data_IF_145987675987
#
_entry.id   IF_145987675987
#
_cell.length_a   1.000
_cell.length_b   1.000
_cell.length_c   1.000
_cell.angle_alpha   90.00
_cell.angle_beta   90.00
_cell.angle_gamma   90.00
#
_symmetry.space_group_name_H-M   'P 1'
#
loop_
_entity.id
_entity.type
_entity.pdbx_description
1 polymer ?
#
# COMPACT_ATOMS: atom_id res chain seq x y z
N UNK A 1 -6.08 47.75 31.79
CA UNK A 1 -5.74 47.66 30.65
C UNK A 1 -5.08 46.75 30.40
N UNK A 2 -5.36 45.10 30.10
CA UNK A 2 -4.46 44.18 29.83
C UNK A 2 -4.21 44.50 28.09
N UNK A 3 -2.87 43.99 28.15
CA UNK A 3 -2.08 44.16 26.96
C UNK A 3 -2.69 43.41 26.25
N UNK A 4 -3.28 43.70 25.12
CA UNK A 4 -4.14 43.07 23.91
C UNK A 4 -3.10 42.35 23.09
N UNK A 5 -1.40 42.34 23.41
CA UNK A 5 -0.61 41.93 22.69
C UNK A 5 -0.44 40.51 23.45
N UNK A 6 -0.72 39.99 24.57
CA UNK A 6 -0.56 38.92 25.26
C UNK A 6 -1.81 37.97 25.34
N UNK A 7 -2.91 38.92 24.26
CA UNK A 7 -4.03 37.81 24.09
C UNK A 7 -3.92 36.99 22.49
N UNK A 8 -3.14 37.90 21.98
CA UNK A 8 -2.75 37.43 20.08
C UNK A 8 -1.70 36.16 20.44
N UNK A 9 -0.71 36.55 21.16
CA UNK A 9 0.18 35.97 21.10
C UNK A 9 -0.20 34.48 21.82
N UNK A 10 -1.44 34.39 22.92
CA UNK A 10 -1.92 32.86 23.23
C UNK A 10 -2.94 32.37 21.90
N UNK A 11 -3.79 33.33 21.73
CA UNK A 11 -4.39 32.86 20.44
C UNK A 11 -3.46 32.08 19.11
N UNK A 12 -2.42 33.22 18.42
CA UNK A 12 -1.43 32.14 17.74
C UNK A 12 -1.06 30.66 18.02
N UNK A 13 -0.51 30.62 19.20
CA UNK A 13 -0.06 29.30 19.82
C UNK A 13 -0.97 28.52 19.73
N UNK A 14 -2.51 28.79 20.08
CA UNK A 14 -3.50 27.58 19.97
C UNK A 14 -3.71 27.32 18.79
N UNK A 15 -3.66 28.59 17.69
CA UNK A 15 -3.78 27.90 16.39
C UNK A 15 -2.68 27.08 15.61
N UNK A 16 -1.03 27.14 16.26
CA UNK A 16 -0.50 26.38 15.87
C UNK A 16 -0.20 24.92 16.38
N UNK A 17 -0.95 24.93 17.26
CA UNK A 17 -1.51 23.36 18.24
C UNK A 17 -2.62 22.77 17.54
N UNK A 18 -3.34 23.71 16.79
CA UNK A 18 -3.85 22.60 15.75
C UNK A 18 -4.30 22.06 14.90
N UNK A 19 -2.87 22.65 14.57
CA UNK A 19 -2.35 21.74 12.92
C UNK A 19 -1.76 20.74 13.28
N UNK A 20 -1.19 20.42 14.37
CA UNK A 20 -0.38 19.00 14.58
C UNK A 20 -1.91 17.71 14.51
N UNK A 21 -2.35 17.62 13.82
CA UNK A 21 -2.91 16.57 13.49
C UNK A 21 -1.96 15.13 13.66
N UNK A 22 -2.41 14.20 14.74
CA UNK A 22 -1.67 13.11 15.22
C UNK A 22 -1.89 12.16 13.78
N UNK A 23 -0.44 11.77 12.99
CA UNK A 23 -0.67 10.79 11.91
C UNK A 23 -0.93 9.37 12.36
N UNK A 24 -1.91 8.87 12.28
CA UNK A 24 -1.92 7.40 12.72
C UNK A 24 -1.20 6.64 11.76
N UNK A 25 -0.16 6.08 11.71
CA UNK A 25 0.25 4.82 11.05
C UNK A 25 -0.51 3.69 11.19
N UNK A 26 -0.66 3.12 10.15
CA UNK A 26 -1.61 2.17 10.14
C UNK A 26 -0.81 0.45 9.60
N UNK A 27 -0.38 -0.16 10.05
CA UNK A 27 -0.40 -1.10 9.81
C UNK A 27 -0.84 -2.62 9.95
N UNK A 28 -0.56 -3.71 8.80
CA UNK A 28 -1.69 -4.29 8.37
C UNK A 28 -2.54 -5.09 9.68
N UNK A 29 -1.85 -4.88 10.77
CA UNK A 29 -2.46 -6.24 11.80
C UNK A 29 -3.63 -5.19 12.67
N UNK A 30 -3.71 -3.43 12.06
CA UNK A 30 -4.88 -2.51 12.99
C UNK A 30 -5.97 -2.30 11.59
N UNK A 31 -5.80 -2.94 10.91
CA UNK A 31 -6.61 -3.28 9.73
C UNK A 31 -7.76 -4.49 10.04
N UNK A 32 -9.32 -4.05 10.33
CA UNK A 32 -10.30 -4.49 10.63
C UNK A 32 -10.42 -5.01 8.99
N UNK A 33 -9.98 -6.09 8.44
CA UNK A 33 -9.91 -6.99 6.69
C UNK A 33 -10.25 -7.96 7.22
N UNK A 34 -11.54 -8.55 6.81
CA UNK A 34 -11.90 -9.45 6.85
C UNK A 34 -12.06 -10.72 5.73
N UNK A 35 -12.67 -11.77 5.24
CA UNK A 35 -12.69 -12.81 4.48
C UNK A 35 -13.98 -12.77 3.63
N UNK A 36 -14.48 -13.51 2.85
CA UNK A 36 -15.69 -13.14 2.46
C UNK A 36 -16.85 -14.23 3.38
N UNK A 37 -16.20 -14.72 4.50
CA UNK A 37 -16.40 -15.90 5.17
C UNK A 37 -16.86 -15.06 6.24
N UNK A 38 -16.40 -13.64 6.85
CA UNK A 38 -16.49 -12.78 7.46
C UNK A 38 -15.36 -13.24 8.81
N UNK A 39 -14.04 -14.54 7.97
CA UNK A 39 -13.42 -14.66 9.23
C UNK A 39 -11.95 -13.69 8.90
N UNK A 40 -10.88 -13.84 9.98
CA UNK A 40 -9.85 -12.51 9.65
C UNK A 40 -8.83 -13.88 9.32
N UNK A 41 -7.87 -13.29 8.18
CA UNK A 41 -7.01 -13.97 7.49
C UNK A 41 -5.85 -14.28 8.66
N UNK A 42 -5.23 -15.73 8.15
CA UNK A 42 -4.03 -16.41 8.76
C UNK A 42 -2.85 -15.53 8.99
N UNK A 43 -2.28 -14.57 8.28
CA UNK A 43 -1.05 -13.88 7.93
C UNK A 43 -1.29 -12.41 7.38
N UNK A 44 -0.59 -11.16 7.97
CA UNK A 44 -0.85 -9.87 7.66
C UNK A 44 0.53 -9.49 7.41
N UNK A 45 0.76 -9.00 6.29
CA UNK A 45 2.43 -8.14 5.80
C UNK A 45 2.32 -7.11 5.62
N UNK A 46 2.81 -5.87 6.22
CA UNK A 46 3.56 -4.65 5.58
C UNK A 46 4.34 -4.82 4.46
N UNK A 47 3.42 -4.78 3.27
CA UNK A 47 4.66 -4.62 1.56
C UNK A 47 5.35 -3.54 2.03
N UNK A 48 6.69 -3.63 1.75
CA UNK A 48 7.81 -2.64 1.97
C UNK A 48 7.73 -1.81 0.99
N UNK A 49 6.69 -1.17 0.03
CA UNK A 49 6.69 -0.31 -0.93
C UNK A 49 5.01 -0.13 -1.34
N UNK A 50 4.82 1.24 -1.57
CA UNK A 50 3.52 1.64 -2.20
C UNK A 50 2.39 1.33 -0.44
N UNK A 51 3.17 1.92 0.73
CA UNK A 51 2.20 2.17 1.46
C UNK A 51 0.69 0.83 1.79
N UNK A 52 1.34 -0.33 1.37
CA UNK A 52 0.30 -1.24 0.50
C UNK A 52 1.00 -2.52 2.08
N UNK A 53 -0.23 -3.31 1.98
CA UNK A 53 -0.61 -4.35 3.22
C UNK A 53 -1.23 -5.75 2.71
N UNK A 54 -1.02 -6.61 2.62
CA UNK A 54 -1.23 -7.72 2.07
C UNK A 54 -1.91 -8.91 3.02
N UNK A 55 -2.98 -9.51 3.43
CA UNK A 55 -3.89 -10.04 4.11
C UNK A 55 -4.25 -11.65 3.39
N UNK A 56 -3.48 -12.33 3.94
CA UNK A 56 -3.89 -13.82 3.13
C UNK A 56 -4.02 -14.77 3.93
N UNK A 57 -4.44 -16.13 3.57
CA UNK A 57 -4.85 -17.44 4.55
C UNK A 57 -4.90 -18.63 3.14
N UNK A 58 -3.40 -19.40 3.31
CA UNK A 58 -3.35 -20.38 2.74
C UNK A 58 -3.73 -21.95 3.00
N UNK A 59 -4.70 -22.14 2.27
CA UNK A 59 -5.28 -24.10 2.39
C UNK A 59 -4.21 -24.63 1.74
N UNK A 60 -3.43 -25.57 2.56
CA UNK A 60 -2.21 -26.42 1.00
C UNK A 60 -3.67 -27.43 0.81
N UNK A 61 -4.62 -28.09 1.51
CA UNK A 61 -5.41 -29.14 1.20
C UNK A 61 -6.47 -28.52 0.24
N UNK A 62 -6.57 -27.46 -0.24
CA UNK A 62 -7.13 -27.73 -1.96
C UNK A 62 -6.64 -26.64 -2.35
N UNK A 63 -5.28 -26.19 -2.32
CA UNK A 63 -4.18 -25.51 -3.04
C UNK A 63 -4.64 -23.79 -3.66
N UNK A 64 -5.24 -23.81 -2.26
CA UNK A 64 -6.28 -21.96 -2.45
C UNK A 64 -5.38 -20.75 -1.48
N UNK A 65 -5.17 -19.91 -2.33
CA UNK A 65 -4.74 -18.28 -1.48
C UNK A 65 -6.10 -17.69 -2.13
N UNK A 66 -6.61 -17.04 -0.37
CA UNK A 66 -7.31 -15.86 0.12
C UNK A 66 -6.21 -14.92 0.23
N UNK A 67 -6.84 -13.70 -0.44
CA UNK A 67 -5.92 -12.23 -0.35
C UNK A 67 -6.98 -11.48 -0.07
N UNK A 68 -6.23 -10.44 0.58
CA UNK A 68 -7.06 -8.94 0.81
C UNK A 68 -5.69 -8.65 0.47
N UNK A 69 -5.62 -7.46 -0.67
CA UNK A 69 -4.31 -6.56 -0.51
C UNK A 69 -5.27 -5.01 -0.65
N UNK A 70 -4.92 -4.51 0.17
CA UNK A 70 -4.69 -2.64 0.70
C UNK A 70 -4.13 -1.65 0.35
N UNK A 71 -4.27 -0.60 -0.60
CA UNK A 71 -3.42 0.52 -0.92
C UNK A 71 -4.55 1.50 -1.29
N UNK A 72 -3.91 2.53 -0.72
CA UNK A 72 -4.09 3.87 -1.41
C UNK A 72 -3.98 4.27 -2.74
N UNK A 73 -4.80 4.47 -3.63
CA UNK A 73 -4.42 4.75 -5.15
C UNK A 73 -3.77 6.00 -4.82
N UNK A 74 -2.60 6.26 -6.46
CA UNK A 74 -1.93 7.39 -6.54
C UNK A 74 -2.91 8.91 -6.61
N UNK A 75 -3.79 8.73 -7.03
CA UNK A 75 -4.64 9.40 -6.90
C UNK A 75 -6.20 9.18 -7.34
N UNK A 76 -7.31 10.25 -6.75
CA UNK A 76 -8.57 9.81 -6.86
C UNK A 76 -9.28 9.39 -7.51
N UNK A 77 -8.59 9.77 -9.29
CA UNK A 77 -8.88 8.49 -10.40
C UNK A 77 -8.10 7.53 -10.44
N UNK A 78 -7.32 7.43 -9.63
CA UNK A 78 -6.22 6.02 -9.56
C UNK A 78 -7.36 4.90 -9.28
N UNK A 79 -5.97 3.32 -9.30
CA UNK A 79 -6.03 2.44 -9.26
C UNK A 79 -5.30 1.69 -8.12
N UNK A 80 -5.46 0.35 -7.69
CA UNK A 80 -4.94 -0.04 -6.95
C UNK A 80 -4.60 -2.06 -7.98
N UNK A 81 -3.53 -2.56 -7.22
CA UNK A 81 -3.60 -3.94 -7.95
C UNK A 81 -2.90 -5.12 -7.61
N UNK A 82 -3.20 -6.07 -7.17
CA UNK A 82 -2.34 -7.44 -7.53
C UNK A 82 -2.33 -8.35 -7.79
N UNK A 83 -1.30 -9.29 -7.73
CA UNK A 83 -1.06 -10.13 -9.06
C UNK A 83 -0.07 -11.37 -9.12
N UNK A 84 -0.05 -12.10 -9.47
CA UNK A 84 0.54 -14.05 -9.67
C UNK A 84 0.91 -13.62 -10.60
N UNK A 85 2.00 -13.72 -10.50
CA UNK A 85 3.39 -13.97 -12.02
C UNK A 85 3.80 -15.54 -11.74
N UNK A 86 2.95 -16.36 -12.81
CA UNK A 86 3.15 -17.94 -13.14
C UNK A 86 4.40 -18.22 -13.42
N UNK A 87 5.31 -17.27 -14.38
CA UNK A 87 6.54 -17.94 -14.29
C UNK A 87 8.19 -16.45 -13.21
N UNK A 88 7.91 -15.75 -13.05
CA UNK A 88 9.28 -15.05 -12.69
C UNK A 88 8.49 -13.66 -11.65
N UNK A 89 9.38 -13.38 -10.84
CA UNK A 89 9.37 -12.44 -9.99
C UNK A 89 9.68 -10.86 -10.96
N UNK A 90 8.32 -10.40 -11.68
CA UNK A 90 8.71 -9.52 -12.66
C UNK A 90 7.30 -8.93 -13.07
N UNK A 91 7.38 -7.74 -13.34
CA UNK A 91 5.93 -7.32 -14.08
C UNK A 91 5.04 -7.71 -14.81
N UNK A 92 5.92 -8.38 -15.74
CA UNK A 92 5.70 -8.33 -17.40
C UNK A 92 5.67 -9.88 -17.60
N UNK A 93 4.31 -10.84 -17.48
CA UNK A 93 3.51 -12.05 -17.48
C UNK A 93 2.48 -12.09 -16.17
N UNK A 94 2.42 -10.92 -15.33
CA UNK A 94 1.72 -11.12 -14.26
C UNK A 94 0.18 -11.03 -14.29
N UNK A 95 -0.63 -12.13 -13.69
CA UNK A 95 -2.03 -11.94 -14.02
C UNK A 95 -2.96 -11.46 -12.80
N UNK A 96 -3.58 -9.71 -12.88
CA UNK A 96 -3.40 -9.02 -11.82
C UNK A 96 -4.65 -8.78 -11.72
N UNK A 97 -5.89 -8.98 -10.50
CA UNK A 97 -6.76 -8.19 -10.07
C UNK A 97 -6.30 -6.71 -10.02
N UNK A 98 -7.15 -5.90 -10.52
CA UNK A 98 -6.91 -4.54 -10.54
C UNK A 98 -8.09 -3.85 -9.94
N UNK A 99 -8.40 -2.80 -9.09
CA UNK A 99 -9.63 -2.38 -9.04
C UNK A 99 -9.57 -0.85 -8.70
N UNK A 100 -10.35 -0.31 -8.50
CA UNK A 100 -10.52 1.49 -9.43
C UNK A 100 -11.75 2.30 -8.73
N UNK A 101 -12.17 3.48 -8.33
CA UNK A 101 -12.77 4.01 -7.78
C UNK A 101 -14.20 3.96 -9.07
N UNK A 102 -15.43 3.90 -9.16
CA UNK A 102 -16.20 3.66 -10.37
C UNK A 102 -16.88 5.04 -10.19
N UNK A 103 -16.68 6.01 -9.37
CA UNK A 103 -17.44 7.28 -9.18
C UNK A 103 -17.24 8.02 -7.87
N UNK A 104 -17.40 9.34 -7.70
CA UNK A 104 -17.75 9.65 -6.01
C UNK A 104 -18.89 8.53 -5.21
N UNK A 105 -18.82 8.13 -3.87
CA UNK A 105 -19.21 7.23 -3.26
C UNK A 105 -19.91 6.03 -4.21
N UNK A 106 -19.70 5.51 -5.26
CA UNK A 106 -19.81 4.47 -5.61
C UNK A 106 -18.81 3.16 -5.24
N UNK A 107 -19.04 1.91 -5.15
CA UNK A 107 -18.47 0.84 -4.56
C UNK A 107 -17.49 0.81 -5.47
N UNK A 108 -16.21 0.38 -5.76
CA UNK A 108 -15.12 0.24 -6.40
C UNK A 108 -15.29 -0.82 -6.86
N UNK A 109 -14.95 -0.97 -8.41
CA UNK A 109 -15.32 -2.25 -9.41
C UNK A 109 -13.52 -2.90 -9.71
N UNK A 110 -13.91 -3.80 -9.83
CA UNK A 110 -12.73 -5.17 -9.65
C UNK A 110 -12.68 -5.45 -11.12
N UNK A 111 -11.49 -5.87 -11.54
CA UNK A 111 -10.86 -6.28 -13.03
C UNK A 111 -9.70 -7.29 -13.21
N UNK A 112 -9.73 -8.48 -14.18
CA UNK A 112 -8.43 -8.93 -14.24
C UNK A 112 -8.06 -8.95 -15.61
N UNK A 113 -6.87 -8.86 -15.12
CA UNK A 113 -5.89 -8.03 -16.67
C UNK A 113 -4.71 -9.14 -16.26
N UNK A 114 -4.28 -9.79 -17.82
CA UNK A 114 -3.32 -10.30 -18.19
C UNK A 114 -2.17 -9.54 -19.22
N UNK A 115 -1.14 -9.34 -18.42
CA UNK A 115 0.07 -8.09 -18.52
C UNK A 115 0.69 -8.84 -19.17
N UNK A 116 1.39 -8.64 -20.27
CA UNK A 116 3.03 -9.02 -21.20
C UNK A 116 3.02 -7.79 -21.39
N UNK A 117 2.60 -6.30 -21.12
CA UNK A 117 3.87 -4.97 -21.28
C UNK A 117 2.65 -4.10 -21.19
N UNK A 118 2.90 -3.16 -21.80
CA UNK A 118 2.16 -1.46 -21.25
C UNK A 118 0.87 -1.42 -21.63
N UNK A 119 0.34 -2.08 -22.53
CA UNK A 119 -0.84 -1.96 -23.23
C UNK A 119 -2.13 -2.96 -22.09
N UNK A 120 -2.41 -2.20 -20.84
CA UNK A 120 -2.86 -3.10 -20.55
C UNK A 120 -4.73 -2.96 -20.91
N UNK A 121 -5.57 -4.37 -20.99
CA UNK A 121 -6.66 -4.82 -21.27
C UNK A 121 -6.66 -5.91 -20.26
N UNK A 122 -7.91 -5.69 -20.07
CA UNK A 122 -9.09 -6.81 -19.75
C UNK A 122 -8.83 -8.23 -19.97
N UNK A 123 -8.65 -9.56 -19.24
CA UNK A 123 -8.35 -10.80 -19.78
C UNK A 123 -8.37 -11.53 -18.26
N UNK A 124 -8.31 -12.90 -19.46
CA UNK A 124 -8.12 -13.74 -18.50
C UNK A 124 -7.12 -14.15 -17.99
N UNK A 125 -7.37 -14.64 -16.45
CA UNK A 125 -5.76 -15.21 -15.99
C UNK A 125 -5.77 -16.49 -16.08
N UNK A 126 -4.55 -16.92 -16.16
CA UNK A 126 -4.10 -18.80 -16.18
C UNK A 126 -4.71 -19.30 -15.34
N UNK A 127 -4.92 -18.84 -14.25
CA UNK A 127 -5.19 -19.92 -12.88
C UNK A 127 -6.97 -19.35 -12.13
N UNK A 128 -7.52 -20.40 -11.79
CA UNK A 128 -8.91 -20.32 -11.37
C UNK A 128 -8.90 -19.42 -9.89
N UNK A 129 -9.93 -18.69 -10.07
CA UNK A 129 -10.22 -17.45 -8.72
C UNK A 129 -11.32 -17.68 -8.77
N UNK A 130 -12.14 -17.47 -7.61
CA UNK A 130 -13.54 -17.09 -6.73
C UNK A 130 -13.45 -15.81 -5.90
N UNK A 131 -14.56 -15.28 -5.36
CA UNK A 131 -14.33 -14.46 -4.16
C UNK A 131 -14.21 -13.06 -4.69
N UNK A 132 -13.65 -12.95 -5.63
CA UNK A 132 -13.41 -11.60 -5.86
C UNK A 132 -14.64 -10.53 -6.15
N UNK A 133 -14.00 -9.68 -5.23
CA UNK A 133 -14.72 -8.17 -5.05
C UNK A 133 -13.69 -7.19 -4.43
N UNK A 134 -13.83 -5.92 -4.45
CA UNK A 134 -13.78 -4.44 -3.97
C UNK A 134 -14.19 -3.77 -3.28
N UNK A 135 -13.55 -3.37 -2.13
CA UNK A 135 -14.31 -2.60 -1.29
C UNK A 135 -13.64 -1.20 -0.93
N UNK A 136 -14.10 0.13 -0.66
CA UNK A 136 -13.49 0.92 0.14
C UNK A 136 -13.48 0.70 1.29
N UNK A 137 -12.11 1.28 2.09
CA UNK A 137 -11.70 1.58 3.07
C UNK A 137 -11.85 3.18 3.47
N UNK A 138 -11.78 3.35 4.95
CA UNK A 138 -11.51 4.35 5.42
C UNK A 138 -9.77 5.12 4.76
N UNK A 139 -10.33 6.91 4.85
CA UNK A 139 -9.16 6.87 4.29
C UNK A 139 -8.38 6.95 2.57
N UNK A 140 -9.39 7.10 1.85
CA UNK A 140 -9.34 6.74 0.60
C UNK A 140 -8.69 4.88 0.07
N UNK A 141 -8.61 4.05 0.98
CA UNK A 141 -8.10 3.03 0.38
C UNK A 141 -9.10 2.46 0.01
N UNK A 142 -8.08 1.44 -0.97
CA UNK A 142 -9.36 0.27 -1.62
C UNK A 142 -8.51 -1.09 -0.94
N UNK A 143 -9.56 -2.03 -1.10
CA UNK A 143 -9.22 -3.34 -0.57
C UNK A 143 -9.69 -4.38 -1.63
N UNK A 144 -8.85 -5.04 -2.40
CA UNK A 144 -9.03 -6.25 -3.38
C UNK A 144 -9.10 -7.54 -2.86
N UNK A 145 -9.87 -8.14 -2.71
CA UNK A 145 -10.31 -9.67 -2.75
C UNK A 145 -10.20 -10.24 -3.53
N UNK A 146 -9.51 -11.59 -3.28
CA UNK A 146 -9.80 -12.89 -4.42
C UNK A 146 -9.21 -14.13 -3.34
N UNK A 147 -9.96 -15.17 -3.92
CA UNK A 147 -9.50 -16.13 -3.15
C UNK A 147 -8.48 -17.03 -4.90
N UNK A 148 -7.74 -17.61 -5.17
CA UNK A 148 -6.82 -17.93 -6.36
C UNK A 148 -6.46 -19.51 -5.98
N UNK A 149 -7.03 -20.42 -7.00
CA UNK A 149 -5.92 -21.39 -7.34
C UNK A 149 -4.37 -21.24 -7.22
N UNK A 150 -3.78 -22.19 -6.43
CA UNK A 150 -2.34 -21.98 -6.96
C UNK A 150 -1.50 -23.58 -7.26
N UNK A 151 -0.78 -23.50 -7.65
CA UNK A 151 0.02 -25.51 -7.98
C UNK A 151 -0.20 -26.12 -6.49
N UNK A 152 -0.70 -27.41 -6.89
CA UNK A 152 -0.74 -28.24 -5.57
C UNK A 152 0.89 -28.38 -5.26
N UNK A 153 0.73 -28.24 -3.58
CA UNK A 153 1.88 -28.45 -2.77
C UNK A 153 2.67 -27.27 -3.13
N UNK A 154 2.55 -26.23 -3.33
CA UNK A 154 3.22 -24.83 -4.28
C UNK A 154 3.96 -24.26 -2.23
N UNK A 155 4.52 -24.21 -2.01
CA UNK A 155 5.29 -23.59 -1.17
C UNK A 155 5.29 -22.29 -1.34
N UNK A 156 5.30 -21.75 -2.04
CA UNK A 156 5.93 -20.13 -2.45
C UNK A 156 4.75 -19.37 -3.92
N UNK A 157 4.67 -18.66 -4.04
CA UNK A 157 4.42 -17.29 -5.62
C UNK A 157 4.96 -16.01 -5.72
N UNK A 158 5.01 -15.89 -7.07
CA UNK A 158 5.70 -14.76 -7.11
C UNK A 158 4.61 -13.94 -7.29
N UNK A 159 4.64 -12.62 -6.08
CA UNK A 159 3.59 -11.97 -6.30
C UNK A 159 4.22 -10.36 -6.69
N UNK A 160 3.28 -9.28 -7.30
CA UNK A 160 3.35 -8.13 -7.76
C UNK A 160 2.58 -7.01 -7.08
N UNK A 161 2.53 -6.06 -6.81
CA UNK A 161 1.35 -5.10 -6.35
C UNK A 161 1.64 -3.65 -7.31
N UNK A 162 1.02 -3.39 -7.37
CA UNK A 162 1.18 -1.72 -8.09
C UNK A 162 0.06 -0.82 -7.55
N UNK A 163 0.06 0.37 -7.23
CA UNK A 163 -1.01 1.93 -7.23
C UNK A 163 -0.45 2.54 -8.72
N UNK A 164 -1.70 3.45 -9.10
CA UNK A 164 -1.39 4.11 -10.57
C UNK A 164 -2.25 5.31 -10.13
N UNK A 165 -2.17 5.75 -10.91
CA UNK A 165 -2.86 7.39 -11.14
C UNK A 165 -3.99 7.95 -12.03
N UNK A 166 -4.52 6.87 -13.15
CA UNK A 166 -5.02 7.29 -14.05
C UNK A 166 -6.18 6.12 -14.53
N UNK A 167 -7.78 6.34 -14.52
CA UNK A 167 -8.50 5.63 -15.27
C UNK A 167 -9.16 6.27 -15.74
N UNK A 168 -9.15 6.57 -16.91
CA UNK A 168 -9.98 7.19 -18.23
C UNK A 168 -10.63 6.47 -19.26
N UNK A 169 -12.10 7.01 -18.82
CA UNK A 169 -13.65 5.83 -19.41
C UNK A 169 -13.43 4.46 -19.21
N UNK A 170 -12.95 3.85 -17.88
CA UNK A 170 -13.10 3.32 -17.83
C UNK A 170 -11.22 2.37 -18.04
N UNK A 171 -10.47 2.65 -18.74
CA UNK A 171 -9.64 2.43 -19.16
C UNK A 171 -7.98 2.66 -18.34
N UNK A 172 -7.70 1.22 -17.59
CA UNK A 172 -6.70 1.98 -16.80
C UNK A 172 -5.31 2.32 -17.85
N UNK A 173 -4.62 3.36 -17.14
CA UNK A 173 -3.36 3.82 -17.44
C UNK A 173 -1.91 3.48 -16.98
N UNK A 174 -1.23 3.26 -17.43
CA UNK A 174 0.51 2.85 -16.45
C UNK A 174 0.48 3.34 -15.54
N UNK A 175 1.30 2.31 -14.60
CA UNK A 175 2.13 2.68 -13.40
C UNK A 175 2.75 3.78 -13.17
N UNK A 176 2.79 4.49 -12.35
CA UNK A 176 4.54 5.51 -12.47
C UNK A 176 5.54 4.49 -12.54
N UNK A 177 7.14 5.03 -13.29
CA UNK A 177 8.02 4.26 -13.30
C UNK A 177 9.09 4.61 -11.91
N UNK A 178 8.85 5.21 -10.34
CA UNK A 178 9.18 5.44 -9.90
C UNK A 178 10.06 4.32 -9.22
N UNK A 179 10.77 4.05 -8.09
CA UNK A 179 11.61 3.01 -7.42
C UNK A 179 10.65 2.51 -6.32
N UNK A 180 9.54 2.79 -5.85
CA UNK A 180 8.64 2.16 -5.36
C UNK A 180 7.55 0.91 -6.09
N UNK A 181 7.11 2.08 -7.59
CA UNK A 181 6.48 0.68 -8.30
C UNK A 181 7.60 -0.32 -8.70
N UNK A 182 8.91 0.08 -8.98
CA UNK A 182 9.49 -0.33 -9.88
C UNK A 182 10.04 -1.81 -8.92
N UNK A 183 10.06 -1.96 -8.20
CA UNK A 183 10.30 -2.42 -6.55
C UNK A 183 9.14 -3.42 -5.69
N UNK A 184 7.93 -3.22 -6.35
CA UNK A 184 6.85 -3.79 -5.62
C UNK A 184 6.29 -5.09 -6.18
N UNK A 185 7.56 -6.04 -5.81
CA UNK A 185 7.68 -7.50 -6.50
C UNK A 185 8.23 -8.25 -5.34
N UNK A 186 8.25 -9.59 -5.18
CA UNK A 186 8.25 -10.51 -4.00
C UNK A 186 8.23 -11.48 -4.35
N UNK A 187 8.50 -12.59 -3.76
CA UNK A 187 8.55 -14.58 -3.25
C UNK A 187 7.44 -14.32 -2.10
N UNK A 188 6.20 -14.34 -2.28
CA UNK A 188 5.47 -15.16 -1.40
C UNK A 188 5.17 -16.57 -0.60
N UNK A 189 6.02 -16.79 0.44
CA UNK A 189 6.14 -18.05 0.74
C UNK A 189 4.62 -18.06 1.79
N UNK A 190 3.70 -19.41 1.39
CA UNK A 190 2.47 -20.31 1.57
C UNK A 190 3.12 -21.22 3.31
N UNK A 191 3.71 -21.71 3.26
CA UNK A 191 4.12 -22.83 3.86
C UNK A 191 4.66 -22.19 5.13
N UNK A 192 5.54 -20.89 5.41
CA UNK A 192 6.54 -20.58 6.55
C UNK A 192 5.35 -19.53 7.69
N UNK A 193 6.00 -19.78 8.95
CA UNK A 193 5.41 -18.79 9.66
C UNK A 193 6.21 -17.72 9.47
N UNK A 194 5.74 -17.12 8.61
CA UNK A 194 6.11 -15.60 8.56
C UNK A 194 6.23 -15.28 10.16
N UNK A 195 7.04 -15.22 10.68
CA UNK A 195 7.23 -13.91 11.74
C UNK A 195 7.44 -12.84 11.26
N UNK A 196 6.48 -11.84 12.41
CA UNK A 196 6.67 -10.35 11.54
C UNK A 196 8.22 -10.10 11.26
N UNK A 197 8.21 -9.33 9.87
CA UNK A 197 9.31 -8.94 9.63
C UNK A 197 10.38 -7.97 10.43
N UNK A 198 10.73 -8.52 11.18
CA UNK A 198 11.38 -7.84 11.63
C UNK A 198 12.86 -7.40 10.55
N UNK A 199 12.94 -5.97 10.56
CA UNK A 199 13.91 -5.53 9.91
C UNK A 199 15.58 -6.56 9.59
N UNK A 200 15.55 -7.59 9.00
CA UNK A 200 17.05 -8.44 8.88
C UNK A 200 18.12 -7.42 8.06
N UNK A 201 18.89 -6.97 9.01
CA UNK A 201 20.21 -6.25 8.58
C UNK A 201 20.95 -7.51 7.84
N UNK A 202 21.33 -6.43 6.69
CA UNK A 202 22.76 -6.97 5.54
C UNK A 202 23.48 -6.44 5.96
N UNK A 203 24.66 -7.07 6.99
CA UNK A 203 25.95 -6.27 7.21
C UNK A 203 26.45 -6.37 6.23
N UNK A 204 27.14 -4.64 5.80
CA UNK A 204 27.48 -4.07 5.01
C UNK A 204 29.62 -4.76 5.03
N UNK A 205 29.86 -5.67 4.05
CA UNK A 205 31.24 -5.52 3.59
C UNK A 205 31.79 -4.16 3.32
N UNK A 206 33.03 -3.48 4.10
CA UNK A 206 33.18 -2.16 3.91
C UNK A 206 33.67 -1.55 2.98
N UNK A 207 33.11 -0.30 1.95
CA UNK A 207 33.43 0.50 0.67
C UNK A 207 32.55 1.42 1.22
N UNK A 208 33.65 2.72 1.65
CA UNK A 208 32.91 3.64 1.71
C UNK A 208 32.19 4.64 0.90
N UNK A 209 30.69 4.84 1.59
CA UNK A 209 29.79 6.26 1.61
C UNK A 209 29.48 7.00 2.29
N UNK A 210 29.60 7.86 3.01
CA UNK A 210 29.06 8.57 4.19
C UNK A 210 27.53 9.44 3.48
N UNK A 211 26.96 8.94 3.65
CA UNK A 211 25.47 9.43 3.65
C UNK A 211 24.19 9.03 4.99
N UNK A 212 24.21 10.07 5.62
CA UNK A 212 23.93 10.98 6.71
C UNK A 212 22.57 10.54 6.54
N UNK A 213 21.58 9.88 6.83
CA UNK A 213 20.19 9.82 6.65
C UNK A 213 19.80 10.91 7.57
N UNK A 214 19.36 11.93 7.09
CA UNK A 214 18.24 12.77 7.27
C UNK A 214 17.09 12.47 7.03
N UNK A 215 16.40 12.22 8.26
CA UNK A 215 14.43 11.86 8.68
C UNK A 215 14.14 13.04 7.83
N UNK A 216 13.51 13.13 6.80
CA UNK A 216 12.21 14.25 6.02
C UNK A 216 11.19 13.72 7.10
N UNK A 217 10.74 13.94 8.31
CA UNK A 217 9.73 14.15 9.10
C UNK A 217 9.75 15.53 9.01
N UNK A 218 8.58 15.80 8.60
CA UNK A 218 7.92 17.76 8.57
C UNK A 218 7.73 18.37 9.64
N UNK A 219 8.98 19.04 10.33
CA UNK A 219 8.91 19.21 11.57
C UNK A 219 10.05 20.98 10.99
N UNK A 220 9.18 21.65 10.00
CA UNK A 220 9.88 23.33 9.69
C UNK A 220 8.95 24.16 10.14
N UNK A 221 8.78 24.42 11.19
CA UNK A 221 8.04 25.62 11.78
C UNK A 221 8.48 25.90 13.95
N UNK A 222 9.50 25.72 14.33
CA UNK A 222 9.54 26.53 15.33
C UNK A 222 10.80 26.27 15.75
N UNK A 223 11.63 27.13 15.13
CA UNK A 223 13.07 27.75 15.47
C UNK A 223 13.47 28.89 14.47
N UNK A 224 12.71 30.04 14.39
CA UNK A 224 13.23 30.96 14.32
C UNK A 224 12.27 32.53 15.14
N UNK A 225 12.31 33.00 15.95
CA UNK A 225 11.82 33.97 16.96
C UNK A 225 11.75 34.16 18.21
N UNK A 226 12.75 33.96 18.76
CA UNK A 226 13.53 34.43 19.84
C UNK A 226 14.87 34.78 20.05
N UNK A 227 15.04 36.08 19.65
CA UNK A 227 16.12 36.74 18.92
C UNK A 227 15.87 38.17 18.47
N UNK A 228 15.41 38.75 18.79
CA UNK A 228 15.91 39.92 18.87
C UNK A 228 14.67 40.95 20.12
N UNK A 229 14.77 40.81 21.28
CA UNK A 229 14.24 41.98 22.06
C UNK A 229 15.85 41.93 22.84
N UNK A 230 16.83 43.12 22.47
CA UNK A 230 17.59 44.03 23.02
C UNK A 230 18.31 44.86 21.99
N UNK A 231 18.44 45.70 22.10
CA UNK A 231 19.25 46.88 21.39
C UNK A 231 18.30 47.22 20.75
N UNK A 232 17.13 48.67 20.33
CA UNK A 232 17.41 50.27 21.52
C UNK A 232 15.99 50.29 21.94
#
# INVERSE_FOLDING_TARGET
>A
MAPHSSLLFILAVACFSSLISPATSQTCSTQNVLSAEKTPFQTCLDLPELESYLHYTYNATNSSLSVAFVATPSRSDGWIAWAINPAATTMSGSQAFLAYGSGPGAPPVVKTYNISGYNLTEGRLAFDFWNLRAESLHGGRIAIFATVKVPAGAGSVNQVWQVGGNVTNGRVGVHPFSPPNLNSRAVLNLTGTTGAGGGGSKTPGNAGWMTTNVNFGVNLGVLVLLGTIFIF
#
